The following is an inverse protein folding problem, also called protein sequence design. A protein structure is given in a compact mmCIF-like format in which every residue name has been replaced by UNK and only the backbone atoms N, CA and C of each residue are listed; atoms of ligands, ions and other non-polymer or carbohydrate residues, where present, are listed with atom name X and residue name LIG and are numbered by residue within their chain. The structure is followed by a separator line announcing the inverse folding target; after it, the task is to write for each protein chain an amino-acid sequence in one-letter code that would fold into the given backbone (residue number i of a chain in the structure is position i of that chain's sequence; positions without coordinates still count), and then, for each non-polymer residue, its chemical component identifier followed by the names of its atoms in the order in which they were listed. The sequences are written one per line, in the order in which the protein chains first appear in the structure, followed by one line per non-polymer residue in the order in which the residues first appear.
data_IF_388421078821
#
_entry.id   IF_388421078821
#
_cell.length_a   1.000
_cell.length_b   1.000
_cell.length_c   1.000
_cell.angle_alpha   90.00
_cell.angle_beta   90.00
_cell.angle_gamma   90.00
#
_symmetry.space_group_name_H-M   'P 1'
#
loop_
_entity.id
_entity.type
_entity.pdbx_description
1 polymer ?
#
# COMPACT_ATOMS: atom_id res chain seq x y z
N UNK A 1 -8.83 26.37 27.41
CA UNK A 1 -7.48 26.84 27.23
C UNK A 1 -7.29 25.54 25.77
N UNK A 2 -6.88 26.26 24.88
CA UNK A 2 -6.20 24.99 23.70
C UNK A 2 -5.07 23.79 23.84
N UNK A 3 -5.78 22.75 23.49
CA UNK A 3 -4.51 21.84 23.58
C UNK A 3 -3.06 22.26 23.08
N UNK A 4 -2.05 22.20 23.35
CA UNK A 4 -0.67 22.34 23.10
C UNK A 4 -0.04 20.76 23.00
N UNK A 5 0.83 20.97 21.75
CA UNK A 5 1.73 19.71 21.61
C UNK A 5 2.85 19.95 22.21
N UNK A 6 2.82 18.61 23.32
CA UNK A 6 4.11 18.50 23.75
C UNK A 6 5.31 17.68 22.89
N UNK A 7 5.11 16.65 22.67
CA UNK A 7 6.19 15.91 22.02
C UNK A 7 5.27 14.75 20.78
N UNK A 8 6.41 14.62 19.56
CA UNK A 8 5.72 14.09 18.67
C UNK A 8 6.94 12.51 18.31
N UNK A 9 6.13 11.29 18.22
CA UNK A 9 6.90 10.61 17.85
C UNK A 9 6.69 9.97 16.70
N UNK A 10 7.20 10.16 15.48
CA UNK A 10 6.76 9.19 14.05
C UNK A 10 7.71 8.40 14.06
N UNK A 11 7.83 6.97 13.73
CA UNK A 11 8.42 6.01 13.49
C UNK A 11 8.04 5.58 12.07
N UNK A 12 8.76 4.80 11.32
CA UNK A 12 8.21 3.63 10.07
C UNK A 12 9.16 2.71 10.57
N UNK A 13 9.00 1.23 10.57
CA UNK A 13 9.63 -0.05 10.59
C UNK A 13 9.38 -0.94 9.52
N UNK A 14 9.91 -1.95 9.53
CA UNK A 14 10.16 -2.79 8.20
C UNK A 14 10.43 -2.52 6.95
N UNK A 15 10.69 -3.19 5.84
CA UNK A 15 11.69 -3.05 4.67
C UNK A 15 11.17 -1.53 4.29
N UNK A 16 10.22 -0.60 4.18
CA UNK A 16 10.48 0.99 3.74
C UNK A 16 10.48 1.79 4.92
N UNK A 17 11.50 1.05 6.06
CA UNK A 17 12.00 2.47 6.56
C UNK A 17 12.77 3.04 5.93
N UNK A 18 13.84 2.47 4.97
CA UNK A 18 14.81 3.45 4.42
C UNK A 18 14.30 4.27 3.49
N UNK A 19 12.76 4.05 3.06
CA UNK A 19 12.50 4.70 1.71
C UNK A 19 12.43 6.94 2.12
N UNK A 20 12.68 6.94 1.45
CA UNK A 20 13.05 8.43 1.06
C UNK A 20 11.58 9.19 1.47
N UNK A 21 10.75 9.05 0.99
CA UNK A 21 9.33 9.97 0.83
C UNK A 21 9.20 9.62 2.79
N UNK A 22 9.36 8.12 2.97
CA UNK A 22 9.25 8.33 4.64
C UNK A 22 9.89 8.87 5.40
N UNK A 23 11.19 8.92 5.31
CA UNK A 23 12.44 9.33 5.66
C UNK A 23 12.28 10.80 6.24
N UNK A 24 11.56 11.79 5.04
CA UNK A 24 11.20 13.00 5.61
C UNK A 24 10.18 13.43 6.22
N UNK A 25 9.20 12.36 6.73
CA UNK A 25 8.11 12.57 7.68
C UNK A 25 8.16 11.96 8.89
N UNK A 26 9.19 12.77 9.64
CA UNK A 26 9.49 12.46 11.12
C UNK A 26 8.98 13.64 11.87
N UNK A 27 8.25 14.77 11.53
CA UNK A 27 7.64 15.81 12.20
C UNK A 27 6.43 16.08 11.86
N UNK A 28 5.08 16.21 12.22
CA UNK A 28 4.33 17.19 11.59
C UNK A 28 4.32 18.71 11.72
N UNK A 29 4.38 19.19 10.65
CA UNK A 29 4.50 20.75 10.34
C UNK A 29 3.51 21.56 11.43
N UNK A 30 4.39 22.81 11.60
CA UNK A 30 3.65 23.41 12.85
C UNK A 30 3.13 22.89 14.04
N UNK A 31 4.01 21.83 14.49
CA UNK A 31 3.42 20.91 15.86
C UNK A 31 4.33 20.57 16.95
N UNK A 32 5.35 22.31 16.84
CA UNK A 32 6.44 22.20 17.98
C UNK A 32 5.91 21.88 19.24
N UNK A 33 6.60 22.01 19.91
CA UNK A 33 6.49 22.18 21.74
C UNK A 33 5.64 23.36 21.83
N UNK A 34 4.58 23.57 22.78
CA UNK A 34 3.98 24.60 22.73
C UNK A 34 2.96 25.09 21.67
N UNK A 35 3.18 24.65 20.53
CA UNK A 35 2.22 24.86 19.72
C UNK A 35 0.96 24.71 19.82
N UNK A 36 -0.47 25.07 19.23
CA UNK A 36 -1.55 24.78 19.75
C UNK A 36 -2.16 23.25 18.71
N UNK A 37 -2.38 22.10 19.18
CA UNK A 37 -2.78 20.90 18.28
C UNK A 37 -3.48 21.43 17.57
N UNK A 38 -3.09 20.69 16.14
CA UNK A 38 -3.59 20.74 15.25
C UNK A 38 -4.41 19.56 14.44
N UNK A 39 -5.35 19.46 14.42
CA UNK A 39 -6.20 17.55 13.80
C UNK A 39 -5.96 17.75 12.61
N UNK A 40 -6.31 18.58 11.89
CA UNK A 40 -6.29 18.32 10.08
C UNK A 40 -4.41 17.82 10.08
N UNK A 41 -3.57 19.16 10.29
CA UNK A 41 -2.40 18.61 10.06
C UNK A 41 -1.68 16.78 10.62
N UNK A 42 -2.30 16.46 11.63
CA UNK A 42 -2.32 15.16 12.05
C UNK A 42 -2.89 14.42 11.19
N UNK A 43 -4.15 14.39 10.47
CA UNK A 43 -4.55 13.31 9.64
C UNK A 43 -3.43 13.75 7.95
N UNK A 44 -3.72 14.71 7.94
CA UNK A 44 -2.76 15.19 7.07
C UNK A 44 -1.33 14.45 6.57
N UNK A 45 -0.85 14.18 7.69
CA UNK A 45 0.87 13.58 7.82
C UNK A 45 0.36 12.24 7.56
N UNK A 46 -0.76 11.55 8.41
CA UNK A 46 -1.22 9.99 8.34
C UNK A 46 -1.41 9.94 6.83
N UNK A 47 -2.07 10.39 5.93
CA UNK A 47 -2.17 10.42 4.58
C UNK A 47 -0.81 10.47 3.69
N UNK A 48 -0.25 11.52 3.50
CA UNK A 48 0.69 11.06 3.39
C UNK A 48 2.25 9.68 3.85
N UNK A 49 2.09 9.67 4.74
CA UNK A 49 2.25 8.38 5.06
C UNK A 49 1.82 7.42 4.56
N UNK A 50 1.07 7.14 4.50
CA UNK A 50 0.10 6.31 3.91
C UNK A 50 -0.07 6.17 2.66
N UNK A 51 0.20 7.43 1.98
CA UNK A 51 0.18 7.04 0.14
C UNK A 51 1.86 6.97 -0.09
N UNK A 52 2.63 7.36 0.58
CA UNK A 52 3.78 6.81 0.13
C UNK A 52 4.18 5.28 -0.01
N UNK A 53 3.72 5.57 1.40
CA UNK A 53 3.85 3.38 1.15
C UNK A 53 2.86 2.54 0.33
N UNK A 54 2.01 3.16 -0.08
CA UNK A 54 0.83 2.71 -1.44
C UNK A 54 1.75 2.99 -2.59
N UNK A 55 2.51 4.27 -2.80
CA UNK A 55 2.92 4.67 -4.18
C UNK A 55 4.21 3.28 -4.62
N UNK A 56 4.72 2.82 -3.17
CA UNK A 56 5.96 2.23 -3.49
C UNK A 56 5.62 0.53 -3.26
N UNK A 57 4.40 0.28 -3.09
CA UNK A 57 3.73 -1.13 -3.51
C UNK A 57 4.26 -2.01 -1.60
N UNK A 58 4.05 -0.99 -1.34
CA UNK A 58 3.59 -1.82 0.32
C UNK A 58 2.05 -1.32 0.76
N UNK A 59 1.43 -3.09 0.40
CA UNK A 59 0.06 -2.14 0.40
C UNK A 59 -0.51 -3.46 1.33
N UNK A 60 0.09 -4.13 2.25
CA UNK A 60 0.10 -4.23 3.42
C UNK A 60 0.84 -3.94 4.77
N UNK A 61 1.08 -2.73 4.40
CA UNK A 61 1.39 -1.35 5.83
C UNK A 61 -0.11 -1.48 6.46
N UNK A 62 0.25 -1.22 8.17
CA UNK A 62 -1.10 -0.77 9.15
C UNK A 62 -0.04 -0.48 10.16
N UNK A 63 -0.93 0.57 10.61
CA UNK A 63 -0.74 1.51 11.78
C UNK A 63 -0.44 0.44 12.77
N UNK A 64 0.64 0.50 13.65
CA UNK A 64 1.19 -0.49 14.88
C UNK A 64 0.32 0.73 16.27
N UNK A 65 0.70 1.98 15.86
CA UNK A 65 -0.11 3.07 16.96
C UNK A 65 -0.46 3.96 15.86
N UNK A 66 -1.15 4.79 16.34
CA UNK A 66 -1.34 6.03 15.81
C UNK A 66 -2.62 6.87 16.68
N UNK A 67 -1.68 7.26 17.68
CA UNK A 67 -2.93 8.11 18.83
C UNK A 67 -2.11 9.23 19.51
N UNK A 68 -3.02 10.29 19.88
CA UNK A 68 -2.92 11.96 20.58
C UNK A 68 -3.41 11.29 22.10
N UNK A 69 -2.08 11.64 22.49
CA UNK A 69 -2.75 11.11 24.05
C UNK A 69 -2.62 12.66 24.87
N UNK A 70 -3.76 13.01 25.32
CA UNK A 70 -4.33 14.26 26.53
C UNK A 70 -3.62 14.11 27.73
N UNK A 71 -3.00 15.40 28.02
CA UNK A 71 -2.82 14.84 29.30
C UNK A 71 -3.15 15.99 30.39
N UNK A 72 -3.97 16.13 31.65
CA UNK A 72 -4.61 17.07 32.02
C UNK A 72 -3.44 17.21 33.11
N UNK A 73 -3.56 18.54 34.12
CA UNK A 73 -4.23 19.53 33.76
C UNK A 73 -3.88 20.44 32.82
N UNK A 74 -2.79 20.17 32.38
CA UNK A 74 -1.93 20.75 31.37
C UNK A 74 -2.57 21.16 29.98
N UNK A 75 -3.20 20.09 29.22
CA UNK A 75 -3.88 19.63 28.38
C UNK A 75 -2.77 19.87 27.19
N UNK A 76 -1.67 19.22 27.27
CA UNK A 76 -0.70 18.64 26.41
C UNK A 76 -0.74 17.34 25.65
N UNK A 77 -0.76 17.57 24.41
CA UNK A 77 -1.10 16.56 23.50
C UNK A 77 0.13 15.81 22.93
N UNK A 78 0.19 14.48 23.29
CA UNK A 78 1.67 13.59 22.88
C UNK A 78 1.37 13.13 21.48
N UNK A 79 1.79 13.21 20.73
CA UNK A 79 1.32 12.15 18.80
C UNK A 79 2.29 11.45 18.85
N UNK A 80 1.77 9.99 18.93
CA UNK A 80 2.53 8.93 18.52
C UNK A 80 2.19 7.97 16.92
N UNK A 81 3.33 7.69 16.43
CA UNK A 81 2.58 7.50 15.30
C UNK A 81 3.59 6.14 15.06
N UNK A 82 3.04 5.21 14.60
CA UNK A 82 4.11 3.78 14.15
C UNK A 82 3.59 3.11 13.32
N UNK A 83 3.78 3.39 12.29
CA UNK A 83 3.81 2.62 10.89
C UNK A 83 4.57 1.62 10.22
N UNK A 84 4.21 -0.07 10.55
CA UNK A 84 4.94 -0.85 10.61
C UNK A 84 4.97 -1.02 7.89
N UNK A 85 5.61 -0.84 7.83
CA UNK A 85 5.35 -1.04 6.05
C UNK A 85 5.12 -2.25 5.34
N UNK A 86 5.82 -3.71 6.62
CA UNK A 86 5.90 -4.62 5.86
C UNK A 86 6.83 -5.04 4.49
N UNK A 87 6.42 -6.00 3.85
CA UNK A 87 7.51 -6.00 2.79
C UNK A 87 7.11 -5.34 1.24
N UNK A 88 7.91 -4.84 0.60
CA UNK A 88 7.89 -4.20 -0.64
C UNK A 88 7.46 -5.79 -1.91
N UNK A 89 6.27 -5.22 -2.72
CA UNK A 89 5.82 -6.15 -3.68
C UNK A 89 6.58 -5.58 -4.93
N UNK A 90 6.22 -6.93 -5.61
CA UNK A 90 7.40 -7.03 -7.24
C UNK A 90 5.93 -6.72 -8.36
N UNK A 91 6.65 -6.66 -9.25
CA UNK A 91 5.93 -6.52 -10.25
C UNK A 91 5.96 -7.64 -11.53
N UNK A 92 5.22 -8.03 -11.57
CA UNK A 92 4.87 -9.19 -12.92
C UNK A 92 4.78 -8.90 -14.20
N UNK A 93 4.45 -9.89 -14.52
CA UNK A 93 4.09 -9.63 -16.46
C UNK A 93 2.82 -8.83 -16.36
N UNK A 94 2.22 -7.86 -17.70
CA UNK A 94 1.34 -7.07 -17.90
C UNK A 94 0.54 -8.09 -18.37
N UNK A 95 -0.64 -8.36 -18.42
CA UNK A 95 -1.55 -8.71 -19.15
C UNK A 95 -2.25 -7.94 -19.65
N UNK A 96 -2.93 -7.46 -21.49
CA UNK A 96 -3.45 -7.39 -21.91
C UNK A 96 -4.90 -7.51 -22.32
N UNK A 97 -5.68 -7.68 -22.56
CA UNK A 97 -7.04 -7.43 -22.92
C UNK A 97 -7.60 -6.02 -23.50
N UNK A 98 -8.78 -6.49 -24.50
CA UNK A 98 -9.57 -6.07 -24.72
C UNK A 98 -11.04 -5.91 -23.93
N UNK A 99 -11.71 -4.52 -24.30
CA UNK A 99 -12.67 -4.23 -23.11
C UNK A 99 -13.59 -5.80 -24.18
N UNK A 100 -13.91 -5.17 -25.45
CA UNK A 100 -14.70 -6.60 -26.22
C UNK A 100 -13.96 -7.36 -26.57
N UNK A 101 -14.03 -8.63 -25.67
CA UNK A 101 -13.84 -10.03 -25.90
C UNK A 101 -13.59 -10.29 -27.15
N UNK A 102 -14.27 -10.48 -27.89
CA UNK A 102 -14.39 -10.90 -29.80
C UNK A 102 -13.45 -10.02 -30.49
N UNK A 103 -13.01 -9.24 -30.17
CA UNK A 103 -12.37 -7.79 -31.01
C UNK A 103 -10.34 -8.33 -30.26
N UNK A 104 -9.24 -8.97 -31.55
CA UNK A 104 -7.96 -8.87 -31.02
C UNK A 104 -7.26 -7.88 -30.99
N UNK A 105 -6.20 -7.65 -30.33
CA UNK A 105 -5.31 -6.52 -29.68
C UNK A 105 -4.90 -6.12 -31.06
N UNK A 106 -5.06 -4.97 -31.19
CA UNK A 106 -4.11 -4.45 -32.18
C UNK A 106 -3.00 -4.04 -32.57
N UNK A 107 -1.96 -4.67 -31.46
CA UNK A 107 -0.30 -4.67 -31.27
C UNK A 107 -0.15 -5.72 -31.05
N UNK A 108 0.90 -6.57 -31.55
CA UNK A 108 1.41 -7.57 -30.77
C UNK A 108 2.13 -7.88 -29.64
N UNK A 109 2.33 -8.92 -28.73
CA UNK A 109 2.91 -8.92 -27.52
C UNK A 109 4.03 -8.11 -27.44
N UNK A 110 5.03 -8.87 -28.40
CA UNK A 110 6.02 -7.99 -28.12
C UNK A 110 6.27 -6.38 -28.37
N UNK A 111 5.05 -5.90 -29.04
CA UNK A 111 5.15 -3.72 -28.45
C UNK A 111 4.69 -3.80 -27.35
N UNK A 112 3.26 -4.24 -27.25
CA UNK A 112 2.84 -4.12 -25.71
C UNK A 112 3.93 -4.34 -24.74
N UNK A 113 4.51 -5.61 -24.69
CA UNK A 113 5.72 -5.81 -23.72
C UNK A 113 6.43 -4.63 -23.67
N UNK A 114 6.84 -3.79 -24.67
CA UNK A 114 8.12 -2.88 -24.92
C UNK A 114 7.30 -1.83 -24.10
N UNK A 115 6.31 -1.68 -23.52
CA UNK A 115 5.08 -0.10 -23.11
C UNK A 115 5.27 -0.28 -21.82
N UNK A 116 5.75 -1.12 -21.20
CA UNK A 116 5.91 -1.25 -19.79
C UNK A 116 6.93 -1.17 -19.36
N UNK A 117 7.62 -0.18 -18.79
CA UNK A 117 8.61 0.16 -18.08
C UNK A 117 9.43 0.16 -17.19
N UNK A 118 9.27 -1.88 -16.72
CA UNK A 118 10.45 -2.52 -15.83
C UNK A 118 10.11 -3.99 -16.31
N UNK A 119 10.92 -4.79 -15.68
CA UNK A 119 11.29 -5.94 -15.68
C UNK A 119 10.43 -7.10 -14.68
N UNK A 120 10.13 -7.93 -14.93
CA UNK A 120 9.33 -8.99 -13.84
C UNK A 120 10.39 -9.10 -12.75
N UNK A 121 9.82 -8.87 -11.47
CA UNK A 121 10.63 -8.83 -10.86
C UNK A 121 10.82 -7.78 -10.31
N UNK A 122 10.78 -6.65 -10.67
CA UNK A 122 11.16 -5.20 -10.43
C UNK A 122 10.09 -4.85 -9.22
N UNK A 123 10.77 -3.60 -8.57
CA UNK A 123 9.88 -3.44 -7.24
C UNK A 123 8.45 -2.62 -7.98
N UNK A 124 7.27 -2.90 -7.15
CA UNK A 124 6.26 -2.44 -7.70
C UNK A 124 6.64 -0.58 -7.27
N UNK A 125 6.51 0.30 -8.36
CA UNK A 125 6.30 1.59 -8.17
C UNK A 125 5.07 2.38 -8.81
N UNK A 126 4.43 3.81 -8.33
CA UNK A 126 3.30 3.87 -8.99
C UNK A 126 3.48 4.65 -11.01
N UNK A 127 4.57 5.45 -10.44
CA UNK A 127 5.06 5.94 -11.33
C UNK A 127 5.35 4.96 -12.43
N UNK A 128 5.90 3.22 -12.45
CA UNK A 128 5.74 2.79 -13.41
C UNK A 128 4.70 2.34 -13.81
N UNK A 129 3.55 1.86 -13.35
CA UNK A 129 2.07 1.79 -13.94
C UNK A 129 1.88 3.22 -14.95
N UNK A 130 1.99 4.59 -13.95
CA UNK A 130 1.59 5.78 -14.87
C UNK A 130 2.47 5.57 -16.07
N UNK A 131 3.49 5.21 -16.32
CA UNK A 131 4.34 5.60 -17.20
C UNK A 131 4.03 4.31 -18.43
N UNK A 132 3.55 2.94 -17.88
CA UNK A 132 2.57 1.94 -18.67
C UNK A 132 1.25 2.81 -19.37
N UNK A 133 0.36 3.34 -18.44
CA UNK A 133 -0.95 4.12 -18.97
C UNK A 133 -0.43 5.00 -19.73
N UNK A 134 0.35 5.47 -19.75
CA UNK A 134 0.38 7.06 -20.40
C UNK A 134 1.01 6.11 -21.82
N UNK A 135 1.69 6.12 -22.36
CA UNK A 135 2.68 4.94 -23.19
C UNK A 135 1.49 4.37 -24.24
N UNK A 136 0.49 3.15 -23.55
CA UNK A 136 -0.93 2.78 -23.91
C UNK A 136 -1.49 4.23 -24.71
N UNK A 137 -2.23 4.88 -24.05
CA UNK A 137 -2.77 5.66 -24.31
C UNK A 137 -2.15 6.72 -25.66
N UNK A 138 -0.73 6.61 -25.40
CA UNK A 138 0.05 7.67 -26.43
C UNK A 138 0.07 6.86 -27.97
N UNK A 139 0.07 5.48 -28.08
CA UNK A 139 -0.28 4.50 -28.84
C UNK A 139 -1.30 5.40 -30.04
N UNK A 140 -2.22 5.10 -29.50
CA UNK A 140 -3.41 6.08 -30.23
C UNK A 140 -4.40 4.82 -30.89
N UNK A 141 -4.11 3.62 -30.61
CA UNK A 141 -4.69 2.35 -30.94
C UNK A 141 -5.92 2.11 -30.76
N UNK A 142 -6.23 2.97 -28.76
CA UNK A 142 -7.04 2.47 -27.78
C UNK A 142 -7.63 3.84 -27.59
N UNK A 143 -9.09 3.66 -27.85
CA UNK A 143 -10.10 4.71 -27.29
C UNK A 143 -10.16 5.11 -25.96
N UNK A 144 -9.60 4.24 -25.15
CA UNK A 144 -9.97 4.18 -23.86
C UNK A 144 -9.01 3.09 -23.16
N UNK A 145 -8.16 3.55 -22.13
CA UNK A 145 -7.23 2.41 -21.70
C UNK A 145 -7.35 2.29 -20.32
N UNK A 146 -7.37 1.34 -19.41
CA UNK A 146 -7.44 1.19 -18.01
C UNK A 146 -6.49 0.01 -17.50
N UNK A 147 -5.75 0.41 -16.47
CA UNK A 147 -4.54 -0.02 -16.11
C UNK A 147 -5.06 -0.16 -14.54
N UNK A 148 -4.96 -1.73 -14.19
CA UNK A 148 -5.27 -1.87 -13.10
C UNK A 148 -4.43 -2.67 -12.25
N UNK A 149 -3.99 -2.93 -10.99
CA UNK A 149 -3.24 -3.50 -10.11
C UNK A 149 -4.14 -4.78 -9.48
N UNK A 150 -3.45 -5.55 -9.86
CA UNK A 150 -4.07 -6.83 -9.40
C UNK A 150 -2.94 -7.63 -7.85
N UNK A 151 -3.24 -7.06 -6.94
CA UNK A 151 -2.82 -7.43 -5.73
C UNK A 151 -3.46 -9.23 -5.10
N UNK A 152 -2.12 -9.77 -5.07
CA UNK A 152 -2.45 -11.16 -4.78
C UNK A 152 -2.69 -11.20 -3.29
N UNK A 153 -3.56 -12.57 -2.72
CA UNK A 153 -3.96 -12.62 -1.88
C UNK A 153 -2.63 -12.81 -1.00
N UNK A 154 -2.68 -11.86 0.91
CA UNK A 154 -1.91 -12.21 1.39
C UNK A 154 -1.22 -13.28 1.39
N UNK A 155 -0.10 -13.92 1.45
CA UNK A 155 0.74 -15.29 2.23
C UNK A 155 0.07 -15.30 3.81
N UNK A 156 -0.87 -15.74 4.21
CA UNK A 156 -1.32 -16.16 5.80
C UNK A 156 -0.36 -17.53 6.38
N UNK A 157 0.14 -17.33 7.45
CA UNK A 157 0.85 -18.48 7.99
C UNK A 157 -0.21 -19.19 8.91
N UNK A 158 -0.06 -20.63 8.16
CA UNK A 158 -0.78 -21.53 8.66
C UNK A 158 -1.24 -21.23 10.19
N UNK A 159 -2.48 -21.21 9.75
CA UNK A 159 -2.90 -21.44 11.35
C UNK A 159 -2.75 -22.53 12.15
N UNK A 160 -2.31 -22.49 13.18
CA UNK A 160 -2.34 -23.29 14.29
C UNK A 160 -3.56 -23.74 14.95
N UNK A 161 -4.18 -24.73 14.37
CA UNK A 161 -5.61 -25.09 15.00
C UNK A 161 -5.46 -26.05 15.45
N UNK A 162 -6.29 -26.06 16.88
CA UNK A 162 -6.18 -27.33 17.46
C UNK A 162 -6.66 -28.79 16.82
N UNK A 163 -6.05 -29.79 17.66
CA UNK A 163 -5.88 -30.83 16.30
C UNK A 163 -7.40 -30.87 16.06
N UNK A 164 -9.05 -30.94 16.83
CA UNK A 164 -10.14 -31.26 16.53
C UNK A 164 -10.44 -30.47 14.76
N UNK A 165 -10.12 -29.16 15.24
CA UNK A 165 -10.36 -28.12 13.89
C UNK A 165 -9.82 -28.20 12.91
N UNK A 166 -8.40 -28.84 13.09
CA UNK A 166 -7.44 -29.30 12.07
C UNK A 166 -8.13 -30.67 11.26
N UNK A 167 -8.77 -31.61 11.62
CA UNK A 167 -9.54 -32.65 11.50
C UNK A 167 -11.03 -32.38 10.33
N UNK A 168 -11.47 -31.09 11.47
CA UNK A 168 -12.48 -30.84 10.75
C UNK A 168 -12.46 -29.87 9.00
N UNK A 169 -11.28 -29.01 8.97
CA UNK A 169 -10.59 -28.13 7.97
C UNK A 169 -10.15 -29.51 6.77
N UNK A 170 -9.57 -30.47 7.28
CA UNK A 170 -9.50 -31.58 6.30
C UNK A 170 -9.91 -32.40 5.78
N UNK A 171 -11.13 -32.48 6.54
CA UNK A 171 -12.62 -33.10 5.88
C UNK A 171 -13.25 -32.33 4.70
N UNK A 172 -13.30 -30.90 4.88
CA UNK A 172 -13.75 -30.06 4.60
C UNK A 172 -13.13 -29.85 3.32
N UNK A 173 -11.77 -29.78 2.87
CA UNK A 173 -10.87 -29.71 1.90
C UNK A 173 -11.40 -30.84 1.67
N UNK A 174 -11.00 -32.28 1.62
CA UNK A 174 -11.36 -33.55 1.00
C UNK A 174 -12.43 -33.89 0.13
N UNK A 175 -13.76 -33.34 0.99
CA UNK A 175 -15.00 -32.98 0.39
C UNK A 175 -15.03 -32.56 -1.00
N UNK A 176 -14.07 -31.33 -1.01
CA UNK A 176 -14.18 -30.38 -2.12
C UNK A 176 -13.59 -30.80 -3.45
N UNK A 177 -12.09 -31.44 -2.60
CA UNK A 177 -11.61 -32.35 -4.19
C UNK A 177 -12.24 -33.49 -4.75
N UNK A 178 -13.44 -34.18 -3.44
CA UNK A 178 -14.62 -35.01 -4.02
C UNK A 178 -15.25 -34.80 -5.74
N UNK A 179 -15.95 -33.28 -5.53
CA UNK A 179 -17.06 -32.97 -5.57
C UNK A 179 -16.32 -31.68 -6.69
N UNK A 180 -15.23 -32.43 -7.63
CA UNK A 180 -14.51 -31.44 -9.13
C UNK A 180 -14.15 -32.63 -9.34
#
# INVERSE_FOLDING_TARGET
EPVRSKEQNIECWGAGERLPQLQVIRLIPGQDEGDIFNHGKYEETKTKIVSAANDNGFFDAYWRLHDVKITQPDKTAEINLKYETGERYKLKKVEYRMSDPSKPLPLTQKVLDSLAPWKEGNDYAFWRVNVLANNLTNTRYFNYTLVDTIKPDPIQPPLELAPDLQALVDQQKLQQSQLM
#
